data_IF_720795236956
#
_entry.id   IF_720795236956
#
_cell.length_a   1.000
_cell.length_b   1.000
_cell.length_c   1.000
_cell.angle_alpha   90.00
_cell.angle_beta   90.00
_cell.angle_gamma   90.00
#
_symmetry.space_group_name_H-M   'P 1'
#
loop_
_entity.id
_entity.type
_entity.pdbx_description
1 polymer ?
#
# COMPACT_ATOMS: atom_id res chain seq x y z
N UNK A 1 5.23 -19.94 -11.77
CA UNK A 1 5.79 -18.83 -12.15
C UNK A 1 6.97 -18.72 -10.91
N UNK A 2 8.27 -18.42 -11.23
CA UNK A 2 9.29 -18.97 -10.21
C UNK A 2 10.11 -17.35 -10.09
N UNK A 3 10.09 -16.30 -9.53
CA UNK A 3 10.67 -15.22 -9.24
C UNK A 3 12.24 -15.09 -9.19
N UNK A 4 12.40 -16.17 -8.56
CA UNK A 4 13.69 -16.54 -8.34
C UNK A 4 14.93 -16.98 -9.37
N UNK A 5 13.84 -17.42 -10.03
CA UNK A 5 14.98 -17.82 -11.96
C UNK A 5 14.78 -16.74 -12.71
N UNK A 6 15.65 -17.25 -13.85
CA UNK A 6 15.84 -15.79 -14.44
C UNK A 6 14.26 -16.50 -15.51
N UNK A 7 13.93 -15.59 -16.46
CA UNK A 7 12.86 -15.36 -17.17
C UNK A 7 12.00 -15.26 -16.41
N UNK A 8 11.65 -15.08 -15.17
CA UNK A 8 10.21 -14.90 -14.45
C UNK A 8 9.14 -13.64 -14.65
N UNK A 9 10.30 -12.58 -15.65
CA UNK A 9 9.49 -11.25 -15.79
C UNK A 9 8.85 -11.68 -17.06
N UNK A 10 8.48 -12.93 -17.99
CA UNK A 10 8.51 -13.27 -19.06
C UNK A 10 7.26 -13.89 -18.42
N UNK A 11 7.60 -14.87 -17.77
CA UNK A 11 6.29 -15.99 -17.63
C UNK A 11 5.26 -14.96 -16.77
N UNK A 12 6.09 -14.07 -15.67
CA UNK A 12 4.57 -13.13 -14.99
C UNK A 12 4.08 -12.02 -16.06
N UNK A 13 4.45 -11.69 -17.17
CA UNK A 13 3.65 -11.23 -18.32
C UNK A 13 2.64 -12.03 -19.31
N UNK A 14 3.18 -13.37 -19.13
CA UNK A 14 1.60 -14.39 -19.91
C UNK A 14 0.70 -14.54 -18.86
N UNK A 15 1.19 -14.69 -17.46
CA UNK A 15 -0.04 -14.83 -16.47
C UNK A 15 -0.54 -13.57 -16.76
N UNK A 16 -0.47 -12.49 -16.57
CA UNK A 16 -1.05 -11.25 -16.69
C UNK A 16 -1.74 -10.70 -17.62
N UNK A 17 -1.06 -11.42 -18.91
CA UNK A 17 -2.19 -11.19 -20.37
C UNK A 17 -2.90 -12.29 -20.24
N UNK A 18 -3.23 -13.53 -19.81
CA UNK A 18 -3.92 -14.38 -19.19
C UNK A 18 -5.37 -13.58 -18.73
N UNK A 19 -4.52 -13.30 -17.90
CA UNK A 19 -5.55 -12.52 -16.92
C UNK A 19 -6.81 -11.54 -17.33
N UNK A 20 -5.93 -10.87 -18.12
CA UNK A 20 -6.33 -9.62 -18.68
C UNK A 20 -7.66 -10.40 -19.91
N UNK A 21 -7.68 -11.63 -20.45
CA UNK A 21 -8.77 -11.98 -21.45
C UNK A 21 -9.99 -12.84 -20.24
N UNK A 22 -9.26 -13.42 -19.20
CA UNK A 22 -10.22 -14.05 -18.81
C UNK A 22 -11.13 -13.22 -17.75
N UNK A 23 -10.61 -11.94 -17.22
CA UNK A 23 -11.19 -11.76 -16.25
C UNK A 23 -13.08 -11.15 -16.57
N UNK A 24 -12.84 -9.95 -18.29
CA UNK A 24 -13.40 -8.99 -18.37
C UNK A 24 -13.79 -8.06 -17.23
N UNK A 25 -12.90 -8.05 -15.56
CA UNK A 25 -13.47 -7.55 -14.80
C UNK A 25 -12.77 -6.62 -14.39
N UNK A 26 -11.54 -6.39 -15.18
CA UNK A 26 -10.06 -5.58 -14.70
C UNK A 26 -10.66 -3.93 -15.29
N UNK A 27 -12.19 -4.01 -15.86
CA UNK A 27 -12.76 -2.81 -15.57
C UNK A 27 -13.63 -2.40 -14.03
N UNK A 28 -13.89 -2.82 -13.33
CA UNK A 28 -14.12 -2.74 -11.99
C UNK A 28 -13.26 -2.89 -10.88
N UNK A 29 -12.03 -3.15 -10.81
CA UNK A 29 -11.02 -3.34 -9.73
C UNK A 29 -10.41 -2.01 -9.35
N UNK A 30 -10.82 -1.80 -8.45
CA UNK A 30 -10.15 -0.31 -7.34
C UNK A 30 -10.02 1.09 -7.90
N UNK A 31 -10.75 1.47 -8.95
CA UNK A 31 -11.00 3.17 -9.82
C UNK A 31 -11.69 3.82 -8.23
N UNK A 32 -10.75 4.27 -8.28
CA UNK A 32 -11.13 5.91 -7.40
C UNK A 32 -11.94 6.84 -8.08
N UNK A 33 -12.05 7.72 -7.45
CA UNK A 33 -12.91 9.12 -8.25
C UNK A 33 -12.03 9.58 -9.09
N UNK A 34 -11.10 9.53 -9.13
CA UNK A 34 -10.18 10.35 -9.59
C UNK A 34 -8.89 9.37 -9.95
N UNK A 35 -7.75 9.58 -10.62
CA UNK A 35 -6.51 8.84 -11.26
C UNK A 35 -5.72 8.62 -10.01
N UNK A 36 -5.57 10.01 -9.13
CA UNK A 36 -4.44 9.54 -7.41
C UNK A 36 -5.46 8.58 -6.63
N UNK A 37 -6.41 8.62 -6.45
CA UNK A 37 -7.24 7.86 -5.66
C UNK A 37 -7.49 6.24 -6.46
N UNK A 38 -7.29 6.26 -7.66
CA UNK A 38 -6.99 5.15 -8.09
C UNK A 38 -5.56 4.27 -8.10
N UNK A 39 -4.84 5.18 -8.22
CA UNK A 39 -3.44 4.83 -7.89
C UNK A 39 -3.12 4.53 -6.57
N UNK A 40 -3.97 5.02 -5.15
CA UNK A 40 -3.74 4.82 -4.37
C UNK A 40 -4.17 3.44 -3.98
N UNK A 41 -5.42 3.00 -4.53
CA UNK A 41 -6.21 1.74 -4.61
C UNK A 41 -5.59 0.80 -5.00
N UNK A 42 -4.49 1.04 -6.12
CA UNK A 42 -3.74 0.24 -6.67
C UNK A 42 -2.45 -0.65 -6.02
N UNK A 43 -1.89 1.04 -5.14
CA UNK A 43 -0.72 0.75 -5.10
C UNK A 43 -0.54 0.02 -3.21
N UNK A 44 -1.76 0.81 -2.11
CA UNK A 44 -1.47 0.53 -0.87
C UNK A 44 -2.07 -1.16 -0.47
N UNK A 45 -2.67 -1.89 -1.29
CA UNK A 45 -3.26 -3.07 -0.60
C UNK A 45 -1.92 -4.06 -1.01
N UNK A 46 -1.67 -3.25 -1.71
CA UNK A 46 0.11 -4.22 -1.66
C UNK A 46 1.10 -4.20 -0.52
N UNK A 47 0.96 -3.29 -0.06
CA UNK A 47 1.59 -3.33 1.87
C UNK A 47 3.09 -2.34 1.41
N UNK A 48 3.68 -1.91 -0.60
CA UNK A 48 4.55 -1.05 -0.40
C UNK A 48 4.81 0.10 0.17
N UNK A 49 3.84 0.82 0.66
CA UNK A 49 3.13 2.59 0.96
C UNK A 49 3.68 2.19 2.45
N UNK A 50 3.54 0.85 2.82
CA UNK A 50 4.25 -0.08 4.48
C UNK A 50 5.13 -0.64 4.85
N UNK A 51 5.84 -0.58 3.62
CA UNK A 51 7.09 -1.45 4.02
C UNK A 51 6.80 -2.81 4.29
N UNK A 52 6.06 -3.78 4.53
CA UNK A 52 5.36 -5.13 4.31
C UNK A 52 4.58 -5.53 2.90
N UNK A 53 5.53 -6.18 1.96
CA UNK A 53 4.70 -6.27 0.80
C UNK A 53 4.05 -7.26 1.02
N UNK A 54 2.76 -7.40 1.09
CA UNK A 54 1.91 -9.08 1.23
C UNK A 54 1.24 -9.25 0.14
N UNK A 55 0.08 -8.12 -1.23
CA UNK A 55 -0.49 -8.89 -1.75
C UNK A 55 -0.52 -8.77 -3.04
N UNK A 56 -0.66 -9.54 -4.08
CA UNK A 56 -0.50 -9.99 -5.18
C UNK A 56 -1.72 -10.06 -5.41
N UNK A 57 -2.42 -9.17 -6.41
CA UNK A 57 -4.02 -9.57 -6.78
C UNK A 57 -3.98 -10.88 -7.43
N UNK A 58 -4.67 -11.64 -7.79
CA UNK A 58 -5.21 -12.92 -8.15
C UNK A 58 -4.08 -13.78 -8.51
N UNK A 59 -3.13 -13.75 -7.90
CA UNK A 59 -1.95 -14.72 -8.19
C UNK A 59 -1.78 -15.75 -7.13
N UNK A 60 -2.42 -16.79 -6.85
CA UNK A 60 -2.57 -18.26 -5.59
C UNK A 60 -1.17 -18.71 -5.57
N UNK A 61 -0.34 -18.43 -6.08
CA UNK A 61 1.28 -19.64 -5.92
C UNK A 61 1.80 -18.61 -5.21
N UNK A 62 1.81 -16.87 -4.81
CA UNK A 62 3.06 -16.39 -4.21
C UNK A 62 3.52 -16.70 -2.60
N UNK A 63 2.78 -17.62 -1.79
CA UNK A 63 3.09 -18.13 -0.98
C UNK A 63 4.51 -18.74 -0.32
N UNK A 64 5.05 -19.26 -1.19
CA UNK A 64 6.32 -19.72 -1.03
C UNK A 64 7.60 -19.07 -1.94
N UNK A 65 7.48 -17.86 -2.25
CA UNK A 65 8.61 -16.55 -2.51
C UNK A 65 9.15 -16.42 -1.68
N UNK A 66 10.36 -15.83 -1.62
CA UNK A 66 10.70 -15.49 -0.84
C UNK A 66 10.83 -13.42 -0.34
N UNK A 67 10.61 -12.93 0.44
CA UNK A 67 10.54 -10.93 0.33
C UNK A 67 10.82 -10.39 -0.87
N UNK A 68 12.31 -10.62 -0.95
CA UNK A 68 13.21 -10.50 -2.27
C UNK A 68 12.20 -10.79 -3.57
N UNK A 69 11.92 -12.20 -3.86
CA UNK A 69 11.05 -12.23 -4.89
C UNK A 69 9.75 -11.67 -5.38
N UNK A 70 9.03 -11.50 -3.97
CA UNK A 70 7.71 -10.44 -3.97
C UNK A 70 7.82 -9.58 -4.29
N UNK A 71 8.66 -8.40 -3.92
CA UNK A 71 8.88 -7.11 -4.27
C UNK A 71 8.90 -6.96 -5.91
N UNK A 72 10.01 -7.63 -5.77
CA UNK A 72 10.33 -7.75 -7.41
C UNK A 72 8.95 -7.73 -8.29
N UNK A 73 8.33 -8.65 -8.05
CA UNK A 73 7.11 -9.01 -8.89
C UNK A 73 6.00 -7.80 -8.69
N UNK A 74 5.85 -7.54 -7.58
CA UNK A 74 5.30 -6.32 -6.82
C UNK A 74 5.25 -4.94 -7.45
N UNK A 75 6.55 -4.70 -7.34
CA UNK A 75 7.20 -3.74 -8.62
C UNK A 75 6.89 -3.68 -9.87
N UNK A 76 6.84 -4.80 -10.57
CA UNK A 76 7.04 -4.92 -12.00
C UNK A 76 5.42 -5.09 -12.24
N UNK A 77 4.41 -5.30 -11.38
CA UNK A 77 2.81 -5.24 -11.42
C UNK A 77 2.48 -4.10 -11.20
N UNK A 78 3.28 -3.52 -10.11
CA UNK A 78 2.96 -1.68 -9.44
C UNK A 78 2.67 -0.79 -11.24
N UNK A 79 4.22 -1.36 -11.42
CA UNK A 79 4.76 -0.44 -12.82
C UNK A 79 3.41 -0.59 -14.09
N UNK A 80 3.13 -1.44 -13.97
CA UNK A 80 2.53 -1.83 -15.27
C UNK A 80 0.99 -1.26 -14.72
N UNK A 81 0.48 -1.57 -13.55
CA UNK A 81 -0.97 -0.79 -13.47
C UNK A 81 -0.79 0.68 -13.37
N UNK A 82 -0.63 1.10 -12.62
CA UNK A 82 0.37 2.51 -12.74
C UNK A 82 0.06 2.78 -14.66
N UNK A 83 1.12 2.13 -15.56
CA UNK A 83 1.06 2.72 -16.81
C UNK A 83 0.04 2.75 -17.41
N UNK A 84 -0.96 1.68 -16.83
CA UNK A 84 -2.26 0.84 -17.74
C UNK A 84 -2.80 2.37 -17.26
N UNK A 85 -3.27 2.62 -15.73
CA UNK A 85 -4.13 3.80 -15.36
C UNK A 85 -4.12 5.04 -15.77
N UNK A 86 -3.18 5.56 -16.32
CA UNK A 86 -2.65 6.57 -16.94
C UNK A 86 -2.73 6.46 -18.71
N UNK A 87 -2.72 5.36 -19.34
CA UNK A 87 -2.89 5.17 -20.52
C UNK A 87 -3.70 6.14 -21.46
N UNK A 88 -3.47 6.82 -22.22
CA UNK A 88 -4.76 7.67 -22.69
C UNK A 88 -5.96 6.94 -23.08
N UNK A 89 -5.35 5.68 -23.74
CA UNK A 89 -6.47 5.43 -24.91
C UNK A 89 -6.55 3.71 -23.85
N UNK A 90 -8.52 3.53 -23.71
CA UNK A 90 -8.67 2.07 -23.12
C UNK A 90 -7.74 1.29 -24.23
N UNK A 91 -7.50 0.13 -23.10
CA UNK A 91 -6.32 -1.26 -23.47
C UNK A 91 -7.62 -2.24 -23.77
N UNK A 92 -7.80 -2.44 -25.38
CA UNK A 92 -9.00 -3.43 -25.78
C UNK A 92 -8.87 -4.29 -25.94
N UNK A 93 -7.44 -4.96 -26.29
CA UNK A 93 -7.12 -6.25 -26.96
C UNK A 93 -5.98 -7.18 -25.91
N UNK A 94 -5.64 -8.41 -25.93
CA UNK A 94 -4.82 -8.85 -25.34
C UNK A 94 -3.32 -8.47 -25.87
N UNK A 95 -3.48 -8.27 -27.48
CA UNK A 95 -2.42 -7.73 -27.63
C UNK A 95 -1.94 -6.20 -27.49
N UNK A 96 -3.18 -5.34 -27.78
CA UNK A 96 -2.84 -4.44 -26.95
C UNK A 96 -2.06 -3.93 -25.73
N UNK A 97 -2.77 -4.90 -24.68
CA UNK A 97 -2.31 -5.05 -23.16
C UNK A 97 -0.79 -5.75 -23.02
N UNK A 98 -0.05 -6.51 -23.84
CA UNK A 98 1.23 -6.98 -23.94
C UNK A 98 2.04 -6.16 -24.55
N UNK A 99 1.83 -4.94 -25.59
CA UNK A 99 2.52 -4.22 -25.77
C UNK A 99 2.94 -3.14 -24.71
N UNK A 100 1.74 -2.93 -24.21
CA UNK A 100 1.43 -2.00 -23.38
C UNK A 100 2.33 -2.08 -21.74
N UNK A 101 2.53 -3.54 -22.04
CA UNK A 101 3.50 -3.85 -20.57
C UNK A 101 5.10 -4.35 -21.59
N UNK A 102 5.00 -4.36 -22.76
CA UNK A 102 6.07 -4.48 -23.09
C UNK A 102 7.38 -3.36 -23.00
N UNK A 103 5.94 -2.23 -23.09
CA UNK A 103 6.40 -0.39 -23.59
C UNK A 103 7.17 -0.18 -22.13
N UNK A 104 6.09 -0.71 -20.79
CA UNK A 104 6.42 -0.35 -19.82
C UNK A 104 7.82 -0.96 -19.36
N UNK A 105 7.90 -2.02 -19.52
CA UNK A 105 9.49 -2.79 -19.19
C UNK A 105 10.56 -1.93 -19.44
N UNK A 106 10.54 -1.30 -21.28
CA UNK A 106 11.40 -0.74 -21.81
C UNK A 106 11.87 0.54 -21.15
N UNK A 107 10.44 1.44 -20.70
CA UNK A 107 10.35 2.61 -19.91
C UNK A 107 11.21 2.61 -19.07
N UNK A 108 10.67 1.43 -17.59
CA UNK A 108 11.20 1.15 -16.62
C UNK A 108 13.29 1.39 -16.72
N UNK A 109 13.32 0.18 -18.01
CA UNK A 109 14.72 0.34 -17.90
C UNK A 109 15.57 2.02 -18.00
N UNK A 110 14.52 2.64 -19.22
CA UNK A 110 15.23 4.05 -19.05
C UNK A 110 14.96 5.05 -17.76
N UNK A 111 13.94 4.66 -16.64
CA UNK A 111 14.01 5.13 -15.82
C UNK A 111 15.14 5.23 -14.45
N UNK A 112 15.26 3.46 -14.72
CA UNK A 112 15.92 3.33 -13.55
C UNK A 112 17.33 3.59 -14.18
N UNK A 113 17.97 3.77 -15.27
CA UNK A 113 19.16 3.62 -15.39
C UNK A 113 19.11 5.45 -15.44
N UNK A 114 18.64 6.07 -15.70
CA UNK A 114 18.12 7.49 -15.38
C UNK A 114 18.74 8.28 -14.02
N UNK A 115 17.57 7.78 -13.34
CA UNK A 115 17.43 8.49 -11.79
C UNK A 115 18.51 7.18 -11.02
N UNK A 116 18.44 6.39 -11.62
CA UNK A 116 19.95 5.74 -10.45
C UNK A 116 20.81 4.74 -11.41
N UNK A 117 21.95 6.10 -11.54
CA UNK A 117 22.95 5.54 -12.67
C UNK A 117 23.89 4.81 -11.75
N UNK A 118 24.10 4.15 -10.78
CA UNK A 118 24.86 3.15 -9.78
C UNK A 118 24.17 2.03 -10.35
N UNK A 119 22.83 1.69 -10.43
CA UNK A 119 22.13 0.49 -10.72
C UNK A 119 22.19 0.10 -12.23
N UNK A 120 22.52 1.07 -12.77
CA UNK A 120 22.86 0.76 -14.69
C UNK A 120 23.45 -0.74 -15.24
N UNK A 121 22.57 -0.82 -15.89
CA UNK A 121 22.62 -2.37 -16.45
C UNK A 121 23.16 -2.37 -17.95
N UNK A 122 24.03 -2.61 -18.31
CA UNK A 122 24.59 -2.47 -20.07
C UNK A 122 23.56 -2.74 -20.88
N UNK A 123 22.93 -2.41 -21.90
CA UNK A 123 21.75 -3.03 -22.82
C UNK A 123 22.20 -3.24 -24.39
N UNK A 124 24.01 -3.49 -24.30
CA UNK A 124 24.52 -4.26 -24.99
C UNK A 124 24.87 -5.84 -24.61
N UNK A 125 25.41 -6.63 -25.03
CA UNK A 125 25.94 -7.63 -24.98
C UNK A 125 27.40 -7.08 -25.10
N UNK A 126 28.96 -8.23 -24.67
CA UNK A 126 29.84 -7.43 -25.03
C UNK A 126 30.51 -7.94 -26.91
N UNK A 127 29.38 -8.25 -27.72
CA UNK A 127 29.37 -8.15 -28.90
C UNK A 127 28.70 -7.45 -29.45
N UNK A 128 28.19 -6.03 -28.86
CA UNK A 128 27.86 -5.24 -29.79
C UNK A 128 26.24 -5.57 -29.55
N UNK A 129 25.30 -6.68 -29.28
CA UNK A 129 23.79 -7.15 -29.99
C UNK A 129 23.45 -6.47 -28.55
N UNK A 130 22.07 -5.75 -28.73
CA UNK A 130 20.65 -5.32 -28.17
C UNK A 130 20.40 -6.61 -27.35
N UNK A 131 20.45 -6.62 -25.36
CA UNK A 131 20.05 -7.64 -25.17
C UNK A 131 18.52 -7.49 -25.08
N UNK A 132 17.48 -8.37 -24.88
CA UNK A 132 15.80 -8.23 -24.33
C UNK A 132 15.47 -7.86 -23.17
N UNK A 133 14.96 -6.92 -23.50
CA UNK A 133 14.21 -5.79 -22.61
C UNK A 133 13.85 -6.20 -21.19
N UNK A 134 13.14 -7.72 -21.24
CA UNK A 134 12.60 -7.87 -20.25
C UNK A 134 13.79 -8.75 -19.03
N UNK A 135 14.94 -8.71 -20.39
CA UNK A 135 16.56 -9.30 -19.29
C UNK A 135 17.38 -8.68 -18.78
N UNK A 136 17.13 -7.18 -19.67
CA UNK A 136 17.27 -6.07 -18.55
C UNK A 136 16.67 -5.66 -17.07
N UNK A 137 15.22 -5.68 -17.15
CA UNK A 137 14.26 -5.41 -16.34
C UNK A 137 14.40 -6.33 -15.51
N UNK A 138 14.41 -7.58 -15.67
CA UNK A 138 14.40 -8.61 -14.67
C UNK A 138 16.09 -7.92 -13.68
N UNK A 139 17.30 -7.99 -14.13
CA UNK A 139 18.53 -7.61 -13.60
C UNK A 139 18.39 -6.46 -13.09
N UNK A 140 17.31 -5.28 -13.50
CA UNK A 140 17.49 -3.99 -12.66
C UNK A 140 16.82 -3.97 -11.61
N UNK A 141 15.59 -4.63 -11.70
CA UNK A 141 14.80 -4.72 -10.19
C UNK A 141 15.36 -5.71 -9.46
N UNK A 142 15.88 -6.33 -9.81
CA UNK A 142 16.94 -7.48 -8.59
C UNK A 142 17.91 -6.66 -8.25
N UNK A 143 18.64 -5.46 -9.11
CA UNK A 143 19.28 -4.87 -7.99
C UNK A 143 19.03 -3.77 -7.22
N UNK A 144 18.08 -2.91 -8.00
CA UNK A 144 17.14 -2.09 -7.03
C UNK A 144 16.58 -2.86 -5.44
N UNK A 145 16.28 -4.01 -5.83
CA UNK A 145 15.32 -4.60 -4.52
C UNK A 145 17.11 -5.24 -3.93
N UNK A 146 17.69 -5.57 -4.21
CA UNK A 146 18.90 -5.98 -3.48
C UNK A 146 19.77 -5.10 -2.61
N UNK A 147 19.79 -3.34 -3.40
CA UNK A 147 20.73 -2.45 -2.85
C UNK A 147 19.31 -1.83 -1.94
N UNK A 148 18.53 -2.60 -2.06
CA UNK A 148 17.58 -2.02 -0.40
C UNK A 148 17.90 -2.91 0.30
N UNK A 149 17.59 -4.26 -0.06
CA UNK A 149 17.85 -5.07 1.42
C UNK A 149 19.48 -5.27 1.76
N UNK A 150 20.20 -4.19 1.94
CA UNK A 150 21.17 -4.49 2.29
C UNK A 150 21.88 -5.03 3.52
N UNK A 151 21.05 -4.66 4.59
CA UNK A 151 21.03 -5.68 5.87
C UNK A 151 19.16 -5.87 6.62
N UNK A 152 18.95 -7.57 6.94
CA UNK A 152 18.29 -8.08 7.26
C UNK A 152 17.94 -6.96 8.50
N UNK A 153 17.22 -6.31 8.51
CA UNK A 153 16.60 -5.49 10.14
C UNK A 153 15.54 -5.65 10.91
N UNK A 154 15.61 -4.85 11.94
CA UNK A 154 13.99 -5.32 12.75
C UNK A 154 12.50 -4.53 11.13
N UNK A 155 11.52 -4.77 11.43
CA UNK A 155 10.22 -4.66 10.82
C UNK A 155 9.94 -2.98 10.31
N UNK A 156 11.00 -1.76 11.54
CA UNK A 156 11.29 -0.63 10.76
C UNK A 156 12.02 -0.54 9.43
N UNK A 157 13.22 -1.21 10.13
CA UNK A 157 14.19 -1.12 8.76
C UNK A 157 13.46 -1.63 7.55
N UNK A 158 12.21 -2.77 7.04
CA UNK A 158 11.79 -2.91 6.29
C UNK A 158 10.89 -2.50 5.91
N UNK A 159 10.36 -1.74 6.72
CA UNK A 159 9.57 -0.68 6.33
C UNK A 159 10.12 0.48 5.75
N UNK A 160 11.17 1.16 5.55
CA UNK A 160 11.52 1.81 4.99
C UNK A 160 12.18 2.17 3.49
N UNK A 161 12.42 0.66 3.99
CA UNK A 161 12.98 0.22 2.12
C UNK A 161 12.44 0.38 1.29
N UNK A 162 11.25 0.10 1.35
CA UNK A 162 9.69 -0.08 0.15
C UNK A 162 9.65 1.32 0.50
N UNK A 163 9.30 1.99 1.28
CA UNK A 163 8.48 3.91 1.28
C UNK A 163 9.89 4.16 -0.20
N UNK A 164 10.55 4.24 -0.36
CA UNK A 164 11.76 4.44 -1.83
C UNK A 164 10.68 3.54 -2.51
N UNK A 165 10.45 2.57 -2.86
CA UNK A 165 10.14 2.17 -3.68
C UNK A 165 8.75 2.66 -4.47
N UNK A 166 7.66 2.91 -3.22
CA UNK A 166 6.81 3.00 -3.50
C UNK A 166 6.53 4.60 -4.19
N UNK A 167 8.19 5.97 -3.58
CA UNK A 167 8.01 7.01 -4.48
C UNK A 167 8.61 6.59 -5.70
N UNK A 168 9.48 5.35 -6.38
CA UNK A 168 9.62 4.73 -7.18
C UNK A 168 8.68 5.00 -8.22
N UNK A 169 7.49 4.33 -7.81
CA UNK A 169 6.52 4.09 -8.23
C UNK A 169 5.86 5.34 -8.70
N UNK A 170 5.55 6.05 -7.83
CA UNK A 170 4.62 7.62 -8.00
C UNK A 170 5.55 8.51 -8.82
N UNK A 171 6.82 8.37 -8.85
CA UNK A 171 7.58 8.90 -10.23
C UNK A 171 7.83 8.55 -11.10
N UNK A 172 7.58 7.71 -11.58
CA UNK A 172 7.36 7.02 -12.83
C UNK A 172 6.35 6.94 -13.02
N UNK A 173 5.32 6.63 -12.32
CA UNK A 173 4.07 7.32 -12.99
C UNK A 173 3.80 8.77 -13.73
N UNK A 174 4.10 9.83 -13.27
CA UNK A 174 4.33 11.24 -13.42
C UNK A 174 5.36 11.23 -14.60
N UNK A 175 6.14 10.31 -14.56
CA UNK A 175 7.04 10.77 -15.99
C UNK A 175 7.12 9.80 -16.82
N UNK A 176 6.48 8.95 -17.01
CA UNK A 176 5.84 7.94 -17.56
C UNK A 176 5.07 8.45 -19.20
N UNK A 177 4.51 9.28 -18.59
CA UNK A 177 3.28 9.70 -19.71
C UNK A 177 3.83 11.76 -20.23
N UNK A 178 5.39 12.05 -19.79
CA UNK A 178 5.66 12.88 -20.57
C UNK A 178 7.01 11.97 -21.21
N UNK A 179 6.98 13.11 -22.23
CA UNK A 179 8.33 12.39 -23.61
C UNK A 179 9.14 12.99 -22.77
N UNK A 180 10.07 11.76 -22.39
CA UNK A 180 11.37 12.04 -21.82
C UNK A 180 12.18 12.50 -22.36
N UNK A 181 13.11 13.44 -21.94
CA UNK A 181 14.31 14.06 -21.54
C UNK A 181 15.49 13.64 -20.74
N UNK A 182 16.73 14.24 -20.90
CA UNK A 182 17.41 13.90 -19.75
C UNK A 182 17.55 15.08 -19.06
N UNK A 183 16.67 15.92 -19.26
CA UNK A 183 16.38 17.37 -18.55
C UNK A 183 15.19 17.14 -17.30
N UNK A 184 14.17 16.07 -18.14
CA UNK A 184 13.37 15.70 -17.34
C UNK A 184 13.63 14.42 -15.80
N UNK A 185 14.05 13.40 -16.53
CA UNK A 185 14.96 12.73 -15.44
C UNK A 185 15.61 13.29 -14.41
N UNK A 186 16.37 14.76 -14.80
CA UNK A 186 17.01 15.22 -13.70
C UNK A 186 15.81 16.07 -12.69
N UNK A 187 15.11 16.62 -13.09
CA UNK A 187 13.82 17.21 -12.13
C UNK A 187 13.59 15.86 -11.42
N UNK A 188 13.06 15.14 -12.06
CA UNK A 188 12.08 13.71 -10.98
C UNK A 188 12.65 13.21 -10.35
N UNK A 189 14.11 13.04 -10.43
CA UNK A 189 15.45 12.63 -9.34
C UNK A 189 15.19 13.47 -8.06
N UNK A 190 15.39 14.90 -8.62
CA UNK A 190 14.89 15.93 -7.49
C UNK A 190 14.13 16.18 -6.68
N UNK A 191 13.27 16.00 -7.35
CA UNK A 191 11.34 15.81 -6.96
C UNK A 191 11.32 14.30 -6.04
N UNK A 192 11.93 13.68 -6.51
CA UNK A 192 12.03 12.49 -5.41
C UNK A 192 12.55 12.88 -3.71
N UNK A 193 13.96 13.17 -4.30
CA UNK A 193 14.98 13.68 -3.34
C UNK A 193 13.90 14.58 -2.13
N UNK A 194 13.36 15.74 -2.82
CA UNK A 194 12.20 16.43 -2.12
C UNK A 194 11.52 15.46 -1.30
N UNK A 195 10.79 14.97 -1.86
CA UNK A 195 9.39 13.97 -0.74
C UNK A 195 10.14 13.07 -0.10
N UNK A 196 11.48 12.62 0.01
CA UNK A 196 12.06 11.97 0.98
C UNK A 196 12.29 12.70 2.21
N UNK A 197 12.86 14.31 1.67
CA UNK A 197 13.16 14.92 2.57
C UNK A 197 11.85 15.65 3.28
N UNK A 198 10.86 15.81 2.91
CA UNK A 198 9.65 16.10 3.27
C UNK A 198 9.36 14.79 4.13
N UNK A 199 9.30 13.66 4.00
CA UNK A 199 8.98 12.71 4.94
C UNK A 199 9.75 12.60 6.17
N UNK A 200 10.86 13.24 5.79
CA UNK A 200 11.70 13.33 7.30
C UNK A 200 10.94 14.23 7.94
N UNK A 201 10.47 15.35 7.51
CA UNK A 201 9.83 16.24 8.09
C UNK A 201 8.75 16.13 8.75
N UNK A 202 7.78 15.90 8.34
CA UNK A 202 6.28 14.54 8.90
C UNK A 202 7.00 13.95 9.91
N UNK A 203 7.49 12.87 10.16
CA UNK A 203 8.41 11.84 10.88
C UNK A 203 9.02 12.91 11.62
N UNK A 204 9.49 14.11 12.27
CA UNK A 204 10.11 14.79 13.24
C UNK A 204 9.21 15.65 13.56
N UNK A 205 7.97 15.67 12.90
CA UNK A 205 6.84 16.59 13.48
C UNK A 205 5.61 15.83 14.24
N UNK A 206 5.80 14.67 13.86
CA UNK A 206 4.72 13.58 14.35
C UNK A 206 5.67 13.00 15.62
N UNK A 207 6.64 12.39 15.78
CA UNK A 207 7.47 12.30 16.51
C UNK A 207 7.63 13.33 17.76
N UNK A 208 7.23 14.29 17.39
CA UNK A 208 7.43 15.64 18.70
C UNK A 208 5.89 15.74 19.35
N UNK A 209 4.84 15.31 18.40
CA UNK A 209 3.48 15.45 18.89
C UNK A 209 3.39 14.74 19.88
N UNK A 210 4.36 14.20 20.97
CA UNK A 210 3.89 14.30 22.59
C UNK A 210 5.48 15.28 23.28
N UNK A 211 5.23 15.11 24.82
CA UNK A 211 6.93 16.11 25.11
C UNK A 211 8.14 14.79 25.49
N UNK A 212 8.16 13.78 24.29
CA UNK A 212 8.84 12.56 24.68
C UNK A 212 8.58 11.87 23.85
N UNK A 213 9.74 12.08 22.75
CA UNK A 213 10.31 11.14 21.89
C UNK A 213 10.16 9.58 22.49
N UNK A 214 9.49 8.26 21.47
CA UNK A 214 9.91 7.35 22.11
C UNK A 214 10.85 6.91 21.24
N UNK A 215 11.35 5.71 22.28
CA UNK A 215 12.91 5.27 21.81
C UNK A 215 12.16 4.40 20.14
N UNK A 216 10.97 3.95 19.83
CA UNK A 216 10.83 3.40 18.70
C UNK A 216 11.20 4.62 17.56
N UNK A 217 10.45 5.02 17.83
CA UNK A 217 9.94 6.88 17.05
C UNK A 217 11.40 6.99 16.39
N UNK A 218 11.77 6.89 17.45
CA UNK A 218 14.20 7.45 17.37
C UNK A 218 14.71 6.55 16.17
N UNK A 219 14.53 5.40 16.54
CA UNK A 219 15.01 3.99 16.07
C UNK A 219 14.22 4.55 14.35
N UNK A 220 12.83 4.70 14.46
CA UNK A 220 12.03 4.27 12.59
C UNK A 220 12.61 5.65 12.28
N UNK A 221 12.71 7.07 12.60
CA UNK A 221 13.55 7.95 12.24
C UNK A 221 15.27 8.02 11.24
N UNK A 222 15.97 7.27 12.29
CA UNK A 222 17.11 6.75 11.82
C UNK A 222 16.94 5.80 10.76
N UNK A 223 16.17 5.09 10.77
CA UNK A 223 16.45 4.08 9.36
C UNK A 223 15.47 4.50 8.34
N UNK A 224 14.39 5.50 8.36
CA UNK A 224 14.50 6.45 7.57
C UNK A 224 15.37 7.15 6.70
N UNK A 225 16.65 7.72 7.16
CA UNK A 225 17.20 8.82 7.05
C UNK A 225 18.66 7.92 6.47
N UNK A 226 18.52 6.63 7.01
CA UNK A 226 19.83 5.50 6.56
C UNK A 226 19.48 5.50 4.90
N UNK A 227 18.20 4.95 4.81
CA UNK A 227 17.35 4.54 3.80
C UNK A 227 17.39 5.34 2.88
N UNK A 228 16.47 6.88 2.95
CA UNK A 228 16.58 8.14 2.35
C UNK A 228 16.97 8.62 0.66
N UNK A 229 18.02 7.88 0.90
CA UNK A 229 19.28 8.36 -0.03
C UNK A 229 19.61 9.95 0.23
N UNK A 230 19.22 10.62 1.22
CA UNK A 230 19.63 12.00 0.76
C UNK A 230 20.56 12.67 0.95
N UNK A 231 21.37 13.42 0.28
CA UNK A 231 22.68 13.86 0.48
C UNK A 231 23.17 14.32 1.77
N UNK A 232 24.52 14.25 1.98
CA UNK A 232 24.97 14.22 3.37
C UNK A 232 24.50 15.68 4.05
N UNK A 233 24.56 16.82 3.76
CA UNK A 233 24.26 17.85 3.85
C UNK A 233 22.58 18.02 4.85
N UNK A 234 21.29 17.22 3.67
CA UNK A 234 20.08 17.24 4.13
C UNK A 234 19.93 16.31 4.66
N UNK A 235 21.22 15.01 5.07
CA UNK A 235 20.78 14.61 6.38
C UNK A 235 21.29 14.89 7.50
N UNK A 236 22.14 16.32 7.77
CA UNK A 236 22.42 17.08 8.84
C UNK A 236 21.26 17.38 9.16
N UNK A 237 20.99 18.10 8.42
CA UNK A 237 19.75 19.15 8.93
C UNK A 237 18.81 18.49 9.01
N UNK A 238 18.68 17.39 8.14
CA UNK A 238 17.00 16.10 9.19
C UNK A 238 17.37 16.24 10.41
N UNK A 239 18.61 15.22 10.68
CA UNK A 239 18.63 15.14 12.19
C UNK A 239 18.93 16.62 13.03
N UNK A 240 19.01 17.59 12.62
CA UNK A 240 18.21 18.49 13.18
C UNK A 240 16.91 18.98 13.68
N UNK A 241 16.22 19.08 12.46
CA UNK A 241 14.86 18.61 12.85
C UNK A 241 14.52 17.72 13.78
N UNK A 242 14.75 16.40 13.54
CA UNK A 242 14.13 15.42 14.58
C UNK A 242 14.50 15.80 15.92
N UNK A 243 15.96 16.48 16.30
CA UNK A 243 16.32 16.66 17.52
C UNK A 243 15.44 17.93 18.06
N UNK A 244 14.99 18.80 17.38
CA UNK A 244 14.38 20.07 18.06
C UNK A 244 12.82 20.14 17.86
N UNK A 245 12.42 19.20 16.85
CA UNK A 245 11.04 19.06 16.58
C UNK A 245 10.96 20.24 15.12
N UNK A 246 9.64 19.63 14.70
CA UNK A 246 9.43 20.56 13.42
C UNK A 246 7.48 21.33 13.39
N UNK A 247 7.06 21.89 13.54
CA UNK A 247 5.63 22.58 13.44
C UNK A 247 5.12 22.13 12.26
N UNK A 248 4.03 21.59 11.96
CA UNK A 248 3.23 21.23 10.78
C UNK A 248 3.32 22.76 9.76
N UNK A 249 3.32 23.68 10.12
CA UNK A 249 3.45 24.48 9.16
C UNK A 249 4.64 24.49 8.19
N UNK A 250 5.54 24.27 8.96
CA UNK A 250 7.03 24.21 8.24
C UNK A 250 7.00 22.76 7.53
N UNK A 251 6.44 21.87 7.18
CA UNK A 251 6.28 20.70 6.47
C UNK A 251 5.55 21.57 5.06
N UNK A 252 6.73 21.54 4.10
CA UNK A 252 6.10 22.04 2.77
C UNK A 252 4.99 21.36 1.74
N UNK A 253 3.69 21.25 2.48
CA UNK A 253 2.84 20.15 1.27
C UNK A 253 2.21 20.99 1.20
N UNK A 254 0.96 21.68 0.54
CA UNK A 254 -0.10 22.39 0.56
C UNK A 254 -1.42 21.59 0.42
N UNK A 255 -2.57 22.49 0.01
CA UNK A 255 -3.96 21.47 -0.10
C UNK A 255 -3.88 21.06 -2.00
N UNK A 256 -2.91 21.76 -2.61
CA UNK A 256 -3.14 21.79 -4.23
C UNK A 256 -1.96 20.49 -4.75
N UNK A 257 -0.92 20.01 -3.26
CA UNK A 257 -0.25 18.91 -4.07
C UNK A 257 -1.32 17.90 -4.41
N UNK A 258 -0.77 16.94 -5.19
CA UNK A 258 -1.47 15.46 -5.32
C UNK A 258 -1.84 14.39 -4.43
N UNK A 259 -3.04 14.50 -4.30
CA UNK A 259 -4.01 13.83 -3.34
C UNK A 259 -3.27 12.79 -2.70
N UNK A 260 -2.63 11.85 -3.40
CA UNK A 260 -1.70 10.27 -3.45
C UNK A 260 -0.23 10.40 -2.08
N UNK A 261 0.18 12.00 -2.92
CA UNK A 261 1.18 12.26 -1.56
C UNK A 261 1.23 13.14 -0.72
N UNK A 262 -0.07 13.82 -0.28
CA UNK A 262 -0.76 14.14 1.03
C UNK A 262 -0.65 13.08 1.31
N UNK A 263 -1.87 11.64 0.90
CA UNK A 263 -2.44 10.58 1.48
C UNK A 263 -1.26 10.00 2.14
N UNK A 264 0.28 9.79 1.49
CA UNK A 264 0.84 8.98 2.36
C UNK A 264 1.89 9.99 2.80
N UNK A 265 2.02 11.30 3.25
CA UNK A 265 2.38 11.85 4.25
C UNK A 265 1.58 11.73 5.33
N UNK A 266 0.05 11.76 5.23
CA UNK A 266 -0.85 11.93 6.24
C UNK A 266 -0.19 9.97 6.95
N UNK A 267 -0.21 8.97 5.99
CA UNK A 267 -0.29 7.72 6.68
C UNK A 267 1.21 7.32 7.39
N UNK A 268 2.47 8.16 6.89
CA UNK A 268 3.50 8.03 7.11
C UNK A 268 3.06 8.84 9.05
N UNK A 269 2.52 9.84 9.04
CA UNK A 269 2.23 10.29 10.09
C UNK A 269 1.69 9.71 11.80
N UNK A 270 0.56 9.12 10.39
CA UNK A 270 -0.33 8.18 11.81
C UNK A 270 1.13 6.46 11.88
N UNK A 271 1.33 6.31 10.59
CA UNK A 271 2.55 5.03 11.32
C UNK A 271 3.89 5.65 12.63
N UNK A 272 4.22 7.07 12.26
CA UNK A 272 5.05 7.76 13.25
C UNK A 272 4.66 7.15 14.84
N UNK A 273 3.58 8.38 15.13
CA UNK A 273 2.83 8.03 15.90
C UNK A 273 2.31 6.73 16.58
N UNK A 274 1.86 5.56 15.55
CA UNK A 274 1.62 3.99 15.94
C UNK A 274 2.87 3.57 16.50
N UNK A 275 3.99 3.59 16.07
CA UNK A 275 5.19 2.90 16.58
C UNK A 275 5.52 2.38 17.50
N UNK A 276 4.80 3.54 19.00
CA UNK A 276 4.74 2.99 20.03
C UNK A 276 3.52 2.04 20.72
N UNK A 277 2.69 1.83 19.75
CA UNK A 277 1.39 1.19 19.74
C UNK A 277 0.46 2.07 20.52
N UNK A 278 0.39 3.09 20.95
CA UNK A 278 -0.80 3.68 21.68
C UNK A 278 -0.98 5.08 21.07
N UNK A 279 -2.21 5.66 20.96
CA UNK A 279 -2.37 7.26 21.00
C UNK A 279 -2.23 8.18 21.78
N UNK A 280 -2.02 8.92 22.36
CA UNK A 280 -2.29 9.59 22.75
C UNK A 280 -3.17 10.96 22.74
N UNK A 281 -3.77 11.36 23.58
CA UNK A 281 -4.73 12.61 23.41
C UNK A 281 -3.93 13.75 22.92
N UNK A 282 -2.79 13.96 22.69
CA UNK A 282 -2.04 14.92 22.15
C UNK A 282 -1.42 14.63 21.24
N UNK A 283 -1.34 13.59 20.53
CA UNK A 283 -0.89 12.82 19.32
C UNK A 283 -2.46 12.59 18.25
N UNK A 284 -3.47 12.53 18.77
CA UNK A 284 -4.95 12.70 18.39
C UNK A 284 -4.89 13.98 17.90
N UNK A 285 -4.40 14.77 18.65
CA UNK A 285 -4.64 16.65 18.03
C UNK A 285 -3.82 16.62 17.11
N UNK A 286 -2.32 16.40 17.25
CA UNK A 286 -1.93 16.29 16.19
C UNK A 286 -1.67 15.98 14.83
N UNK A 287 -2.63 14.57 14.91
CA UNK A 287 -2.91 14.09 13.60
C UNK A 287 -4.06 14.72 13.08
N UNK A 288 -5.04 15.29 13.66
CA UNK A 288 -6.27 15.90 13.70
C UNK A 288 -5.75 17.34 12.78
N UNK A 289 -5.12 18.23 13.08
CA UNK A 289 -4.46 19.41 12.82
C UNK A 289 -3.95 19.33 11.55
N UNK A 290 -3.08 17.73 11.64
CA UNK A 290 -2.19 18.06 10.51
C UNK A 290 -3.12 17.22 9.18
N UNK A 291 -4.06 16.17 9.09
CA UNK A 291 -5.16 15.83 7.90
C UNK A 291 -5.73 17.43 7.52
N UNK A 292 -6.07 17.77 8.36
CA UNK A 292 -6.81 19.18 8.20
C UNK A 292 -5.93 20.40 7.40
N UNK A 293 -4.72 20.39 8.03
CA UNK A 293 -3.56 21.48 6.99
C UNK A 293 -3.44 20.52 5.53
N UNK A 294 -3.78 19.17 5.55
CA UNK A 294 -3.83 18.14 3.95
C UNK A 294 -4.98 18.46 3.62
N UNK A 295 -5.77 19.32 3.93
CA UNK A 295 -7.33 19.73 3.39
C UNK A 295 -8.03 18.54 2.78
N UNK A 296 -7.65 17.33 4.23
CA UNK A 296 -8.54 16.45 4.27
C UNK A 296 -9.89 16.49 5.23
N UNK A 297 -10.90 15.28 4.37
CA UNK A 297 -11.98 15.39 5.33
C UNK A 297 -12.00 14.27 6.65
N UNK A 298 -13.13 14.32 7.43
CA UNK A 298 -12.85 13.30 8.46
C UNK A 298 -13.29 11.53 8.06
N UNK A 299 -13.98 11.63 6.36
CA UNK A 299 -13.94 10.32 6.10
C UNK A 299 -12.39 10.19 5.75
N UNK A 300 -11.87 10.79 5.07
CA UNK A 300 -10.72 10.65 4.45
C UNK A 300 -9.36 10.47 5.58
N UNK A 301 -9.18 11.10 6.88
CA UNK A 301 -8.65 10.58 7.59
C UNK A 301 -9.10 9.41 8.64
N UNK A 302 -10.24 8.79 9.08
CA UNK A 302 -10.80 7.77 9.32
C UNK A 302 -10.74 6.63 8.05
N UNK A 303 -10.11 6.70 7.00
CA UNK A 303 -9.97 5.99 6.25
C UNK A 303 -8.15 5.59 5.85
N UNK A 304 -7.53 6.50 6.36
CA UNK A 304 -6.02 6.39 6.76
C UNK A 304 -5.66 5.88 7.76
N UNK A 305 -6.76 5.74 8.96
CA UNK A 305 -6.66 5.21 10.05
C UNK A 305 -6.69 3.57 9.58
N UNK A 306 -8.09 3.42 8.99
CA UNK A 306 -7.92 2.12 8.98
C UNK A 306 -7.18 1.24 8.10
N UNK A 307 -6.41 2.41 7.07
CA UNK A 307 -5.72 1.49 5.99
C UNK A 307 -4.60 1.22 7.15
N UNK A 308 -3.72 1.95 7.70
CA UNK A 308 -2.48 1.66 8.62
C UNK A 308 -3.01 0.90 9.87
N UNK A 309 -3.89 0.98 10.40
CA UNK A 309 -4.14 -0.27 11.34
C UNK A 309 -4.08 -1.44 11.28
N UNK A 310 -5.41 -1.50 9.66
CA UNK A 310 -5.34 -2.90 9.64
C UNK A 310 -4.06 -3.68 8.96
N UNK A 311 -3.44 -2.37 8.08
CA UNK A 311 -1.89 -3.32 7.91
C UNK A 311 -1.13 -3.79 9.43
N UNK A 312 -0.67 -2.80 10.36
CA UNK A 312 -0.63 -3.35 11.41
C UNK A 312 -0.74 -4.45 12.38
N UNK A 313 -2.08 -4.95 11.93
CA UNK A 313 -2.56 -5.89 12.71
C UNK A 313 -2.64 -7.02 11.63
N UNK A 314 -2.59 -6.91 10.15
CA UNK A 314 -2.37 -8.00 9.49
C UNK A 314 -0.94 -8.77 9.63
N UNK A 315 0.20 -7.87 10.62
CA UNK A 315 1.44 -8.17 10.23
C UNK A 315 1.85 -8.33 11.30
N UNK A 316 1.07 -8.25 12.88
CA UNK A 316 1.44 -8.22 14.08
C UNK A 316 2.23 -9.01 14.20
N UNK A 317 2.68 -10.21 13.82
CA UNK A 317 3.40 -11.34 14.66
C UNK A 317 4.48 -11.01 13.67
N UNK A 318 4.83 -10.14 12.99
CA UNK A 318 6.31 -9.93 12.15
C UNK A 318 6.98 -8.69 13.09
N UNK A 319 5.87 -7.63 13.82
CA UNK A 319 5.99 -6.19 15.44
C UNK A 319 6.68 -6.59 15.78
N UNK A 320 6.61 -8.42 16.28
CA UNK A 320 6.69 -9.16 17.58
C UNK A 320 7.87 -9.47 18.60
N UNK A 321 9.10 -8.18 17.58
CA UNK A 321 9.93 -7.46 18.38
C UNK A 321 9.90 -6.44 19.32
N UNK A 322 8.72 -5.58 18.88
CA UNK A 322 8.10 -4.68 19.72
C UNK A 322 7.18 -4.91 20.85
N UNK A 323 7.15 -5.07 21.63
CA UNK A 323 6.50 -5.39 23.38
C UNK A 323 5.28 -5.28 23.18
N UNK A 324 4.67 -6.22 24.13
CA UNK A 324 3.32 -6.55 24.73
C UNK A 324 1.82 -6.88 24.10
N UNK A 325 1.16 -8.02 24.66
CA UNK A 325 -0.41 -8.28 24.01
C UNK A 325 -1.08 -7.33 24.37
N UNK A 326 -1.00 -6.41 25.34
CA UNK A 326 -2.26 -5.76 25.87
C UNK A 326 -2.13 -4.02 24.88
N UNK A 327 -1.47 -3.95 24.02
CA UNK A 327 -1.30 -3.03 22.92
C UNK A 327 -2.19 -3.26 21.67
N UNK A 328 -2.39 -5.09 21.30
CA UNK A 328 -2.81 -5.71 20.07
C UNK A 328 -4.44 -5.30 20.18
N UNK A 329 -4.47 -5.76 21.69
CA UNK A 329 -6.00 -5.54 21.87
C UNK A 329 -6.77 -3.99 21.82
N UNK A 330 -6.02 -3.36 22.02
CA UNK A 330 -6.61 -1.80 22.14
C UNK A 330 -6.81 -1.47 20.92
N UNK A 331 -5.75 -1.77 19.92
CA UNK A 331 -5.51 -1.66 18.17
C UNK A 331 -6.68 -2.23 17.72
N UNK A 332 -6.92 -3.77 17.80
CA UNK A 332 -7.99 -4.18 17.38
C UNK A 332 -9.23 -3.46 17.82
N UNK A 333 -9.63 -3.52 18.98
CA UNK A 333 -11.08 -3.00 19.17
C UNK A 333 -11.06 -1.12 18.46
N UNK A 334 -10.30 -0.74 18.45
CA UNK A 334 -10.38 0.79 17.70
C UNK A 334 -10.66 0.41 16.53
N UNK A 335 -9.20 -0.37 15.54
CA UNK A 335 -9.40 -0.45 14.30
C UNK A 335 -11.13 -1.18 14.31
N UNK A 336 -11.56 -2.53 14.83
CA UNK A 336 -13.44 -2.99 14.94
C UNK A 336 -13.92 -1.97 14.80
N UNK A 337 -13.88 -0.67 16.15
CA UNK A 337 -15.36 0.14 15.74
C UNK A 337 -15.22 0.68 14.88
N UNK A 338 -13.89 1.87 14.00
CA UNK A 338 -13.54 2.60 13.17
C UNK A 338 -14.21 1.83 11.89
N UNK A 339 -13.93 0.28 11.65
CA UNK A 339 -14.60 -0.07 10.08
C UNK A 339 -16.16 -0.79 10.62
N UNK A 340 -16.56 -0.67 11.94
CA UNK A 340 -18.08 -0.71 12.11
C UNK A 340 -19.14 0.62 12.02
N UNK A 341 -18.39 1.90 12.23
CA UNK A 341 -18.71 3.20 12.20
C UNK A 341 -18.74 3.00 10.31
N UNK A 342 -17.86 3.19 9.61
CA UNK A 342 -18.21 2.87 7.82
C UNK A 342 -18.84 2.27 7.72
N UNK A 343 -19.04 0.37 8.30
CA UNK A 343 -19.87 -0.48 7.30
C UNK A 343 -21.68 0.44 7.86
N UNK A 344 -21.58 0.38 9.07
CA UNK A 344 -22.90 1.06 9.14
C UNK A 344 -23.48 2.57 8.56
N UNK A 345 -22.65 3.30 8.24
CA UNK A 345 -22.94 4.46 7.11
C UNK A 345 -23.38 3.50 5.59
N UNK A 346 -23.11 2.57 5.24
CA UNK A 346 -23.61 1.76 4.40
C UNK A 346 -24.52 0.95 4.64
N UNK A 347 -25.04 0.13 5.24
CA UNK A 347 -26.32 -0.97 6.00
C UNK A 347 -27.07 -1.04 5.09
N UNK A 348 -27.29 -0.43 4.29
CA UNK A 348 -28.70 -0.25 3.06
C UNK A 348 -28.34 -1.53 2.16
N UNK A 349 -26.80 -1.01 1.79
CA UNK A 349 -26.09 -1.79 0.61
C UNK A 349 -25.60 -3.22 0.86
N UNK A 350 -24.89 -3.18 2.60
CA UNK A 350 -24.90 -4.09 3.12
C UNK A 350 -26.13 -5.24 2.97
N UNK A 351 -27.29 -4.51 3.63
CA UNK A 351 -28.51 -5.70 3.47
C UNK A 351 -28.86 -6.38 2.04
N UNK A 352 -28.84 -5.29 1.05
CA UNK A 352 -28.77 -6.00 -0.13
C UNK A 352 -28.41 -6.88 -0.55
N UNK A 353 -26.74 -6.57 -0.33
CA UNK A 353 -25.72 -7.85 -0.69
C UNK A 353 -26.27 -8.98 -0.07
N UNK A 354 -26.96 -9.03 1.60
CA UNK A 354 -26.95 -10.28 2.24
C UNK A 354 -28.27 -10.85 1.47
N UNK A 355 -29.30 -10.18 1.65
CA UNK A 355 -30.49 -10.68 0.48
C UNK A 355 -30.63 -11.25 -0.57
N UNK A 356 -29.36 -10.79 -1.44
CA UNK A 356 -29.48 -11.34 -2.85
C UNK A 356 -28.18 -12.91 -2.70
N UNK A 357 -27.93 -12.97 -1.59
CA UNK A 357 -26.94 -14.27 -1.54
C UNK A 357 -27.87 -15.34 -0.38
N UNK A 358 -28.85 -16.30 -1.25
CA UNK A 358 -29.59 -17.43 -0.59
C UNK A 358 -28.57 -17.80 0.78
N UNK A 359 -27.58 -18.37 -0.10
CA UNK A 359 -26.43 -19.57 0.90
C UNK A 359 -26.25 -18.45 2.42
N UNK A 360 -25.77 -17.59 2.45
CA UNK A 360 -25.60 -16.68 3.13
C UNK A 360 -26.58 -16.59 4.31
N UNK A 361 -27.69 -16.29 4.24
CA UNK A 361 -28.62 -15.75 4.54
C UNK A 361 -29.27 -17.14 5.02
N UNK A 362 -29.23 -18.45 4.74
CA UNK A 362 -29.44 -19.63 4.85
C UNK A 362 -28.50 -20.01 6.03
N UNK A 363 -27.45 -19.40 6.09
CA UNK A 363 -26.33 -20.04 7.21
C UNK A 363 -26.44 -19.13 8.38
N UNK A 364 -26.72 -17.94 8.52
CA UNK A 364 -27.17 -16.95 9.34
C UNK A 364 -27.98 -17.65 9.98
N UNK A 365 -29.27 -17.99 9.49
CA UNK A 365 -30.72 -18.21 10.16
C UNK A 365 -30.51 -19.71 10.70
N UNK A 366 -29.63 -20.35 10.27
CA UNK A 366 -29.02 -21.74 11.24
C UNK A 366 -28.02 -21.33 12.38
N UNK A 367 -26.78 -20.27 12.37
CA UNK A 367 -26.09 -19.69 13.04
C UNK A 367 -27.01 -19.17 14.48
N UNK A 368 -28.42 -19.03 13.73
CA UNK A 368 -29.28 -18.52 15.38
C UNK A 368 -29.87 -19.59 16.26
N UNK A 369 -29.83 -20.55 15.44
CA UNK A 369 -30.70 -21.85 15.71
C UNK A 369 -29.90 -22.79 16.57
N UNK A 370 -28.46 -23.06 15.97
CA UNK A 370 -27.97 -24.48 15.85
C UNK A 370 -26.29 -23.84 15.60
N UNK A 371 -25.43 -24.45 16.91
CA UNK A 371 -24.36 -24.05 16.51
C UNK A 371 -23.46 -24.84 14.94
N UNK A 372 -22.79 -23.03 14.01
CA UNK A 372 -22.24 -23.98 13.22
C UNK A 372 -20.80 -24.95 13.04
N UNK A 373 -20.25 -25.21 12.01
CA UNK A 373 -19.29 -25.70 12.19
C UNK A 373 -18.08 -24.78 11.48
N UNK A 374 -17.11 -25.56 11.39
CA UNK A 374 -15.88 -24.42 11.25
C UNK A 374 -15.84 -24.08 9.09
N UNK A 375 -16.53 -24.96 8.92
CA UNK A 375 -16.65 -24.68 7.03
C UNK A 375 -17.20 -23.58 7.11
N UNK A 376 -18.70 -23.65 7.82
CA UNK A 376 -20.18 -22.98 7.59
C UNK A 376 -19.48 -21.61 8.54
N UNK A 377 -18.92 -21.55 9.46
CA UNK A 377 -18.00 -19.72 9.95
C UNK A 377 -16.89 -19.16 8.75
N UNK A 378 -16.03 -20.39 8.40
CA UNK A 378 -15.44 -19.61 6.93
C UNK A 378 -16.21 -19.40 5.83
N UNK A 379 -16.97 -19.93 5.48
CA UNK A 379 -17.89 -19.45 4.34
C UNK A 379 -19.14 -18.12 4.83
N UNK A 380 -19.17 -17.82 6.02
CA UNK A 380 -19.83 -16.44 6.46
C UNK A 380 -18.86 -15.78 6.23
N UNK A 381 -17.58 -15.92 6.97
CA UNK A 381 -16.44 -14.93 6.92
C UNK A 381 -16.02 -14.18 5.71
N UNK A 382 -15.49 -15.54 5.06
CA UNK A 382 -15.60 -14.98 3.18
C UNK A 382 -16.36 -14.42 2.65
N UNK A 383 -17.73 -14.57 2.74
CA UNK A 383 -18.97 -13.86 2.22
C UNK A 383 -19.08 -12.40 2.54
N UNK A 384 -18.80 -12.37 3.96
CA UNK A 384 -19.20 -10.96 4.62
C UNK A 384 -17.65 -9.83 4.47
N UNK A 385 -16.48 -10.51 4.12
CA UNK A 385 -15.37 -9.92 3.76
C UNK A 385 -16.05 -9.18 2.00
N UNK A 386 -16.25 -10.28 1.30
CA UNK A 386 -17.10 -10.07 -0.20
C UNK A 386 -17.85 -8.78 0.14
N UNK A 387 -18.80 -8.55 1.01
CA UNK A 387 -19.87 -7.25 0.48
C UNK A 387 -18.98 -6.23 1.66
N UNK A 388 -17.93 -6.50 2.49
CA UNK A 388 -16.95 -5.14 2.87
C UNK A 388 -16.68 -4.88 2.17
N UNK A 389 -16.13 -5.19 1.10
CA UNK A 389 -15.08 -5.25 -0.04
C UNK A 389 -15.99 -4.29 -1.30
N UNK A 390 -17.49 -4.17 -1.28
CA UNK A 390 -18.37 -3.56 -2.24
C UNK A 390 -18.39 -2.20 -1.82
N UNK A 391 -18.14 -1.93 -0.40
CA UNK A 391 -17.58 -0.52 0.07
C UNK A 391 -17.03 0.52 -0.13
N UNK A 392 -17.58 1.80 -0.97
CA UNK A 392 -16.80 2.39 -1.75
C UNK A 392 -14.86 3.01 -0.84
N UNK A 393 -15.21 3.04 0.45
CA UNK A 393 -13.98 3.21 1.24
C UNK A 393 -12.92 2.05 0.97
N UNK A 394 -13.65 0.37 1.62
CA UNK A 394 -12.99 -0.55 1.70
C UNK A 394 -12.74 -1.02 0.07
N UNK A 395 -12.96 -0.42 -0.80
CA UNK A 395 -12.71 -1.03 -2.47
C UNK A 395 -11.51 -0.08 -2.65
N UNK A 396 -10.42 0.64 -1.92
CA UNK A 396 -9.83 1.51 -1.98
C UNK A 396 -8.70 1.19 -0.95
N UNK A 397 -9.22 0.81 0.14
CA UNK A 397 -7.69 -0.13 0.69
C UNK A 397 -8.20 -1.37 1.25
N UNK A 398 -6.74 -1.87 1.34
CA UNK A 398 -6.80 -3.41 2.01
C UNK A 398 -7.50 -3.25 3.10
N UNK A 399 -8.60 -4.40 3.72
CA UNK A 399 -8.81 -4.80 4.75
C UNK A 399 -8.11 -5.95 5.23
N UNK A 400 -7.86 -6.09 6.43
CA UNK A 400 -6.27 -7.48 7.04
C UNK A 400 -7.59 -8.59 6.98
N UNK A 401 -7.22 -9.32 5.70
CA UNK A 401 -8.57 -10.72 5.71
C UNK A 401 -8.19 -11.86 6.67
N UNK A 402 -6.80 -12.05 7.31
CA UNK A 402 -6.17 -13.07 7.81
C UNK A 402 -6.58 -12.40 9.89
N UNK A 403 -6.60 -11.27 9.75
CA UNK A 403 -6.56 -11.05 11.06
C UNK A 403 -8.76 -10.79 11.58
N UNK A 404 -9.75 -10.76 10.08
CA UNK A 404 -10.72 -10.51 10.32
C UNK A 404 -11.52 -11.81 10.44
N UNK A 405 -11.62 -12.51 11.45
CA UNK A 405 -12.21 -13.61 12.37
C UNK A 405 -13.87 -13.52 11.92
N UNK A 406 -14.49 -14.42 11.85
CA UNK A 406 -15.66 -14.98 11.78
C UNK A 406 -16.41 -13.78 13.26
N UNK A 407 -15.93 -14.43 13.96
CA UNK A 407 -16.63 -13.13 15.38
C UNK A 407 -16.19 -11.79 15.23
N UNK A 408 -15.07 -11.29 14.64
CA UNK A 408 -14.97 -9.68 14.40
C UNK A 408 -15.87 -9.16 13.89
N UNK A 409 -16.35 -10.35 12.15
CA UNK A 409 -16.94 -9.59 11.24
C UNK A 409 -18.44 -9.55 11.65
N UNK A 410 -18.53 -10.27 12.64
CA UNK A 410 -20.17 -10.00 13.28
C UNK A 410 -20.48 -8.88 13.87
N UNK A 411 -19.08 -8.31 14.02
CA UNK A 411 -19.55 -7.08 15.14
C UNK A 411 -19.34 -5.71 14.33
N UNK A 412 -18.41 -6.02 12.81
CA UNK A 412 -18.55 -4.90 12.17
C UNK A 412 -20.24 -4.74 11.50
N UNK A 413 -20.57 -5.79 10.66
CA UNK A 413 -21.66 -6.14 9.83
C UNK A 413 -23.11 -5.41 11.32
N UNK A 414 -23.81 -4.75 10.71
CA UNK A 414 -24.56 -3.88 11.32
C UNK A 414 -25.92 -5.18 11.86
N UNK A 415 -26.00 -5.05 13.12
CA UNK A 415 -26.68 -6.14 13.59
C UNK A 415 -28.43 -5.69 13.13
N UNK A 416 -28.78 -5.12 13.12
CA UNK A 416 -30.16 -4.87 12.56
C UNK A 416 -30.08 -5.39 11.02
N UNK A 417 -29.20 -5.15 10.34
CA UNK A 417 -29.32 -5.88 9.21
C UNK A 417 -29.70 -7.74 9.08
N UNK A 418 -28.07 -8.19 10.10
CA UNK A 418 -28.21 -9.78 10.25
C UNK A 418 -29.89 -9.97 11.00
N UNK A 419 -30.24 -9.32 11.96
CA UNK A 419 -31.93 -9.47 12.56
C UNK A 419 -33.05 -9.38 12.12
N UNK A 420 -32.76 -8.68 10.86
CA UNK A 420 -33.57 -8.49 9.35
C UNK A 420 -33.58 -9.66 8.59
N UNK A 421 -32.23 -10.16 8.57
CA UNK A 421 -32.33 -11.48 7.24
C UNK A 421 -32.91 -12.69 8.12
N UNK A 422 -32.72 -13.12 9.70
CA UNK A 422 -33.00 -13.76 9.84
C UNK A 422 -34.51 -13.93 10.16
N UNK A 423 -35.13 -12.81 10.15
CA UNK A 423 -36.31 -12.72 10.61
C UNK A 423 -37.58 -12.95 9.14
N UNK A 424 -36.84 -12.30 7.82
CA UNK A 424 -37.68 -12.30 6.75
C UNK A 424 -37.32 -14.30 5.91
N UNK A 425 -37.75 -15.06 7.38
CA UNK A 425 -37.36 -16.78 6.19
C UNK A 425 -38.43 -17.49 6.75
#
# INVERSE_FOLDING_TARGET
MNPSQKGWLRDFLKIRKHMFVESEEFKKTRQGQNPDQSFYGLIQPTGIMYGYPFFIADISEHNNWSAIDRIKVILADSFINIAELYNEKPITSEEEFWQLMHNTMDSVNHFYNGVYPELSTPTTSWLGQKKDVLTVTETLLEKRVKHTFKRAGNFWAEFFHHTQLFLDIYIFGQWSHTQPDKVLLEFFKEEKEELSYTAVKVMAAAAHANEHIESEEEKLFEHFIENSGLPAEKRRVANEYFEHGLAIQDIPIEETDPWVIRKFFLELAILTVWSDKKIEDVEWTFLSNFYLSLGFSEEDFDSSMIAVEGFVLQNWDQLDNLKERKDHLVIEKDYISRISKTANQFKNRIQKDIMEDKSLRDLLRKGSTTELNSDEKELIRSKFLLILKTIPTFRVISLPDDFLTFSLLLQVIPKEVINEVIRDG
#
